data_IF_288242183192
#
_entry.id   IF_288242183192
#
_cell.length_a   1.000
_cell.length_b   1.000
_cell.length_c   1.000
_cell.angle_alpha   90.00
_cell.angle_beta   90.00
_cell.angle_gamma   90.00
#
_symmetry.space_group_name_H-M   'P 1'
#
loop_
_entity.id
_entity.type
_entity.pdbx_description
1 polymer ?
#
# COMPACT_ATOMS: atom_id res chain seq x y z
N UNK A 1 63.60 -19.17 -10.81
CA UNK A 1 64.51 -19.96 -10.55
C UNK A 1 65.16 -19.01 -9.22
N UNK A 2 66.86 -19.80 -8.96
CA UNK A 2 67.31 -18.91 -7.92
C UNK A 2 66.95 -19.17 -6.38
N UNK A 3 66.73 -19.87 -5.54
CA UNK A 3 68.35 -20.66 -5.10
C UNK A 3 69.49 -20.04 -4.73
N UNK A 4 69.41 -20.24 -3.53
CA UNK A 4 70.94 -19.95 -2.80
C UNK A 4 70.49 -20.61 -1.26
N UNK A 5 71.86 -21.16 -0.66
CA UNK A 5 72.09 -22.98 0.20
C UNK A 5 73.11 -22.34 0.61
N UNK A 6 72.19 -22.91 1.99
CA UNK A 6 73.25 -23.35 3.32
C UNK A 6 74.79 -22.56 3.67
N UNK A 7 74.43 -22.36 4.91
CA UNK A 7 76.18 -23.13 6.09
C UNK A 7 75.59 -22.86 7.55
N UNK A 8 76.66 -24.34 8.35
CA UNK A 8 76.57 -24.55 8.89
C UNK A 8 77.87 -24.22 9.70
N UNK A 9 77.45 -24.06 11.55
CA UNK A 9 78.28 -24.23 12.75
C UNK A 9 77.92 -24.60 13.78
N UNK A 10 78.92 -25.86 13.69
CA UNK A 10 78.92 -27.20 14.83
C UNK A 10 79.60 -26.85 15.69
N UNK A 11 79.23 -26.39 17.14
CA UNK A 11 79.91 -26.94 18.55
C UNK A 11 79.43 -27.81 19.43
N UNK A 12 80.48 -29.00 19.67
CA UNK A 12 80.02 -29.99 20.18
C UNK A 12 80.83 -29.66 21.19
N UNK A 13 80.67 -29.51 22.88
CA UNK A 13 80.93 -30.17 23.90
C UNK A 13 80.55 -30.68 24.67
N UNK A 14 81.13 -31.72 25.16
CA UNK A 14 80.41 -32.76 26.62
C UNK A 14 81.75 -33.40 27.21
N UNK A 15 82.00 -33.82 27.91
CA UNK A 15 81.29 -34.21 29.34
C UNK A 15 81.96 -34.04 30.66
N UNK A 16 80.55 -34.07 31.67
CA UNK A 16 81.48 -34.41 33.03
C UNK A 16 79.88 -35.30 34.09
N UNK A 17 80.35 -36.50 34.33
CA UNK A 17 79.38 -37.45 34.73
C UNK A 17 79.56 -37.32 36.14
N UNK A 18 78.20 -37.28 36.89
CA UNK A 18 78.17 -38.42 38.36
C UNK A 18 76.34 -37.74 38.73
N UNK A 19 75.66 -38.96 39.30
CA UNK A 19 74.97 -38.84 39.99
C UNK A 19 73.36 -39.03 39.43
N UNK A 20 73.23 -40.92 40.04
CA UNK A 20 72.34 -41.43 39.51
C UNK A 20 71.23 -41.43 41.11
N UNK A 21 70.35 -40.72 41.04
CA UNK A 21 68.91 -41.27 42.24
C UNK A 21 68.20 -41.22 41.78
N UNK A 22 66.55 -42.35 41.77
CA UNK A 22 65.44 -42.01 40.91
C UNK A 22 64.59 -42.15 42.03
N UNK A 23 63.97 -40.54 41.73
CA UNK A 23 63.16 -40.20 43.28
C UNK A 23 61.50 -39.82 42.09
N UNK A 24 60.44 -40.68 42.48
CA UNK A 24 59.09 -40.64 42.24
C UNK A 24 58.28 -40.20 40.81
N UNK A 25 58.09 -41.21 40.85
CA UNK A 25 56.56 -40.78 39.32
C UNK A 25 55.38 -40.79 40.26
N UNK A 26 55.46 -39.35 39.77
CA UNK A 26 53.66 -38.75 40.34
C UNK A 26 52.86 -39.13 38.91
N UNK A 27 52.30 -39.93 39.28
CA UNK A 27 50.82 -40.65 38.51
C UNK A 27 49.75 -39.71 39.56
N UNK A 28 48.76 -39.36 38.14
CA UNK A 28 47.63 -38.78 38.39
C UNK A 28 47.26 -38.11 39.63
N UNK A 29 46.49 -37.07 39.53
CA UNK A 29 44.98 -36.36 39.64
C UNK A 29 44.30 -36.73 38.86
N UNK A 30 43.05 -37.43 39.05
CA UNK A 30 41.78 -37.26 38.82
C UNK A 30 40.92 -36.23 38.58
N UNK A 31 41.03 -35.37 37.52
CA UNK A 31 40.07 -34.54 37.39
C UNK A 31 39.15 -34.12 38.38
N UNK A 32 38.70 -33.10 39.22
CA UNK A 32 37.44 -33.33 39.70
C UNK A 32 36.49 -33.10 39.08
N UNK A 33 35.89 -33.64 38.92
CA UNK A 33 33.88 -33.47 38.27
C UNK A 33 33.70 -32.14 38.80
N UNK A 34 33.70 -31.52 38.05
CA UNK A 34 33.06 -29.52 38.12
C UNK A 34 31.69 -30.01 38.14
N UNK A 35 30.94 -29.95 38.93
CA UNK A 35 29.60 -29.74 39.06
C UNK A 35 29.01 -29.35 37.78
N UNK A 36 28.07 -30.48 37.19
CA UNK A 36 27.49 -30.09 35.33
C UNK A 36 27.29 -28.42 35.87
N UNK A 37 27.56 -27.93 34.71
CA UNK A 37 26.98 -26.42 34.51
C UNK A 37 25.73 -26.00 34.38
N UNK A 38 25.16 -25.14 35.06
CA UNK A 38 23.36 -25.07 35.34
C UNK A 38 23.37 -24.24 34.23
N UNK A 39 22.02 -24.89 33.22
CA UNK A 39 21.86 -23.82 32.00
C UNK A 39 20.37 -23.82 32.08
N UNK A 40 20.22 -22.36 31.55
CA UNK A 40 18.44 -22.35 31.71
C UNK A 40 17.95 -22.99 30.48
N UNK A 41 16.86 -23.62 30.43
CA UNK A 41 15.90 -24.24 29.43
C UNK A 41 14.45 -23.39 29.47
N UNK A 42 14.18 -23.69 28.10
CA UNK A 42 12.39 -23.09 28.03
C UNK A 42 11.90 -24.73 27.38
N UNK A 43 11.16 -25.48 27.88
CA UNK A 43 10.03 -26.51 27.70
C UNK A 43 9.10 -25.58 26.10
N UNK A 44 9.51 -26.42 25.17
CA UNK A 44 8.60 -25.81 24.08
C UNK A 44 7.18 -27.26 23.56
N UNK A 45 6.27 -26.37 23.02
CA UNK A 45 5.50 -27.28 22.75
C UNK A 45 5.15 -26.80 21.23
N UNK A 46 4.35 -27.99 20.73
CA UNK A 46 4.17 -27.55 19.51
C UNK A 46 2.46 -27.04 19.33
N UNK A 47 2.44 -26.20 18.08
CA UNK A 47 1.16 -25.39 18.10
C UNK A 47 1.14 -25.31 16.88
N UNK A 48 -0.02 -25.07 16.35
CA UNK A 48 -0.43 -24.36 14.62
C UNK A 48 -0.78 -23.39 14.96
N UNK A 49 0.65 -22.93 13.51
CA UNK A 49 0.15 -21.11 13.56
C UNK A 49 0.08 -20.88 12.26
N UNK A 50 -0.58 -19.69 12.05
CA UNK A 50 -0.73 -18.73 10.57
C UNK A 50 0.30 -18.29 10.35
N UNK A 51 1.00 -18.79 9.14
CA UNK A 51 2.40 -17.89 8.65
C UNK A 51 1.43 -17.00 7.90
N UNK A 52 2.11 -15.81 8.37
CA UNK A 52 1.54 -14.30 7.95
C UNK A 52 2.73 -13.09 7.09
N UNK A 53 2.50 -13.01 6.28
CA UNK A 53 3.26 -11.72 4.99
C UNK A 53 2.66 -10.45 5.68
N UNK A 54 3.95 -9.74 5.61
CA UNK A 54 3.12 -7.99 5.85
C UNK A 54 3.85 -7.57 4.48
N UNK A 55 2.94 -7.04 3.63
CA UNK A 55 3.10 -6.02 3.05
C UNK A 55 3.14 -4.89 2.67
N UNK A 56 4.10 -4.05 2.09
CA UNK A 56 3.63 -2.54 1.85
C UNK A 56 2.64 -2.43 1.07
N UNK A 57 1.96 -1.20 1.48
CA UNK A 57 1.09 -0.47 0.45
C UNK A 57 -0.18 0.51 0.50
N UNK A 58 -0.29 0.89 -0.56
CA UNK A 58 -0.98 2.32 -0.47
C UNK A 58 -2.73 2.73 -0.63
N UNK A 59 -3.26 2.73 0.13
CA UNK A 59 -5.06 3.03 -0.45
C UNK A 59 -5.08 4.00 -1.54
N UNK A 60 -5.76 3.69 -2.47
CA UNK A 60 -6.27 4.04 -3.44
C UNK A 60 -8.23 4.01 -3.38
N UNK A 61 -8.50 5.11 -4.28
CA UNK A 61 -10.04 5.06 -4.33
C UNK A 61 -10.51 4.53 -5.20
N UNK A 62 -11.46 3.73 -5.31
CA UNK A 62 -11.98 2.24 -5.93
C UNK A 62 -12.42 3.68 -7.64
N UNK A 63 -12.81 4.78 -7.21
CA UNK A 63 -12.88 5.22 -8.45
C UNK A 63 -12.92 7.03 -7.84
N UNK A 64 -11.99 7.17 -9.63
CA UNK A 64 -11.48 8.78 -9.54
C UNK A 64 -12.07 9.54 -10.58
N UNK A 65 -12.83 10.51 -10.43
CA UNK A 65 -13.13 11.43 -11.56
C UNK A 65 -12.96 12.91 -11.51
N UNK A 66 -11.76 13.36 -12.74
CA UNK A 66 -11.31 14.65 -12.86
C UNK A 66 -12.31 15.57 -13.31
N UNK A 67 -12.87 16.44 -12.40
CA UNK A 67 -13.53 17.56 -13.24
C UNK A 67 -13.42 18.32 -14.23
N UNK A 68 -13.38 18.48 -15.30
CA UNK A 68 -12.71 19.16 -16.34
C UNK A 68 -13.66 19.95 -17.33
N UNK A 69 -13.49 21.55 -17.70
CA UNK A 69 -14.13 22.02 -18.23
C UNK A 69 -14.42 21.23 -20.00
N UNK A 70 -15.65 21.52 -20.70
CA UNK A 70 -15.59 20.77 -21.59
C UNK A 70 -15.93 22.18 -22.69
N UNK A 71 -15.98 23.24 -21.89
CA UNK A 71 -15.90 24.87 -22.93
C UNK A 71 -15.00 25.96 -22.31
N UNK A 72 -14.77 26.73 -22.91
CA UNK A 72 -14.00 27.62 -22.17
C UNK A 72 -14.87 29.27 -22.05
N UNK A 73 -14.17 29.37 -20.72
CA UNK A 73 -15.08 30.86 -20.09
C UNK A 73 -14.80 31.23 -18.71
N UNK A 74 -15.55 32.18 -18.26
CA UNK A 74 -14.81 32.23 -16.74
C UNK A 74 -16.21 31.51 -15.87
N UNK A 75 -15.18 31.38 -14.82
CA UNK A 75 -15.93 30.40 -13.77
C UNK A 75 -17.02 31.49 -13.50
N UNK A 76 -18.48 31.74 -13.02
CA UNK A 76 -19.13 32.29 -12.98
C UNK A 76 -19.67 32.10 -11.63
N UNK A 77 -19.54 30.69 -10.97
CA UNK A 77 -19.90 29.96 -9.60
C UNK A 77 -19.41 28.73 -9.29
N UNK A 78 -19.46 28.69 -8.36
CA UNK A 78 -18.94 27.50 -7.30
C UNK A 78 -20.35 26.96 -6.66
N UNK A 79 -20.98 25.97 -7.52
CA UNK A 79 -21.97 25.11 -6.50
C UNK A 79 -22.47 24.29 -5.80
N UNK A 80 -21.33 24.01 -5.09
CA UNK A 80 -21.30 22.55 -4.40
C UNK A 80 -20.21 23.06 -3.14
N UNK A 81 -20.90 22.35 -1.89
CA UNK A 81 -19.56 22.72 -0.73
C UNK A 81 -18.40 21.64 -0.89
N UNK A 82 -17.18 22.23 -0.78
CA UNK A 82 -15.73 21.32 -0.66
C UNK A 82 -16.03 20.15 0.57
N UNK A 83 -15.36 18.58 0.15
CA UNK A 83 -15.03 17.57 1.12
C UNK A 83 -16.42 17.32 1.27
N UNK A 84 -17.97 17.93 0.34
CA UNK A 84 -18.72 17.42 0.68
C UNK A 84 -19.10 15.74 -0.06
N UNK A 85 -20.02 15.24 -0.37
CA UNK A 85 -20.47 13.94 -0.96
C UNK A 85 -21.81 14.52 -2.08
N UNK A 86 -21.15 14.12 -2.94
CA UNK A 86 -21.74 14.71 -4.59
C UNK A 86 -22.32 13.53 -5.31
N UNK A 87 -23.69 13.66 -5.82
CA UNK A 87 -23.99 13.17 -7.04
C UNK A 87 -23.92 12.88 -8.19
N UNK A 88 -24.11 11.83 -9.17
CA UNK A 88 -24.36 11.99 -10.97
C UNK A 88 -25.36 13.21 -10.85
N UNK A 89 -24.86 14.11 -11.79
CA UNK A 89 -25.72 15.15 -12.16
C UNK A 89 -25.64 16.62 -11.56
N UNK A 90 -25.22 16.37 -10.39
CA UNK A 90 -25.18 17.36 -9.60
C UNK A 90 -24.45 18.49 -10.08
N UNK A 91 -24.77 20.03 -10.06
CA UNK A 91 -24.18 21.15 -10.57
C UNK A 91 -22.71 21.45 -9.95
N UNK A 92 -21.97 21.40 -10.10
CA UNK A 92 -20.57 21.55 -9.12
C UNK A 92 -19.67 23.42 -9.84
N UNK A 93 -19.60 23.56 -11.55
CA UNK A 93 -19.08 24.48 -11.40
C UNK A 93 -20.33 25.41 -13.07
N UNK A 94 -20.41 26.58 -12.88
CA UNK A 94 -20.97 27.44 -13.43
C UNK A 94 -20.02 28.31 -14.34
N UNK A 95 -19.89 28.00 -15.57
CA UNK A 95 -19.35 29.08 -16.59
C UNK A 95 -20.15 29.88 -17.27
N UNK A 96 -19.83 31.29 -17.15
CA UNK A 96 -20.53 32.09 -17.77
C UNK A 96 -21.00 31.95 -19.50
N UNK A 97 -22.47 31.86 -19.43
CA UNK A 97 -23.26 31.30 -20.27
C UNK A 97 -23.96 32.24 -21.43
N UNK A 98 -23.73 33.74 -21.06
CA UNK A 98 -24.06 35.13 -21.84
C UNK A 98 -23.44 34.99 -23.55
N UNK A 99 -22.55 34.72 -23.80
CA UNK A 99 -22.10 33.90 -25.22
C UNK A 99 -22.46 32.92 -25.56
N UNK A 100 -23.17 31.90 -24.86
CA UNK A 100 -23.88 30.56 -25.23
C UNK A 100 -24.97 30.67 -25.41
N UNK A 101 -25.50 31.25 -24.81
CA UNK A 101 -27.00 32.00 -24.94
C UNK A 101 -26.91 32.77 -26.02
N UNK A 102 -26.41 34.18 -26.61
CA UNK A 102 -26.48 34.61 -27.94
C UNK A 102 -26.55 33.15 -29.08
N UNK A 103 -24.96 32.50 -28.88
CA UNK A 103 -25.09 31.24 -30.32
C UNK A 103 -26.48 30.57 -30.11
N UNK A 104 -27.14 29.88 -29.42
CA UNK A 104 -28.58 29.34 -28.97
C UNK A 104 -29.44 30.12 -29.49
N UNK A 105 -29.75 31.42 -29.17
CA UNK A 105 -30.36 32.05 -29.46
C UNK A 105 -29.94 32.63 -31.35
N UNK A 106 -29.00 32.98 -31.72
CA UNK A 106 -28.80 32.91 -33.22
C UNK A 106 -29.22 31.51 -34.30
N UNK A 107 -29.04 30.62 -34.04
CA UNK A 107 -29.61 29.33 -34.19
C UNK A 107 -30.80 29.14 -34.33
N UNK A 108 -31.68 29.24 -33.53
CA UNK A 108 -33.01 29.12 -33.24
C UNK A 108 -33.24 30.13 -34.24
N UNK A 109 -32.89 31.88 -34.27
CA UNK A 109 -33.42 32.21 -35.80
C UNK A 109 -32.79 31.89 -37.27
N UNK A 110 -31.98 31.13 -37.35
CA UNK A 110 -31.28 30.19 -38.73
C UNK A 110 -32.76 29.04 -38.80
N UNK A 111 -32.64 28.53 -37.89
CA UNK A 111 -33.52 27.72 -37.67
C UNK A 111 -35.53 28.03 -38.48
N UNK A 112 -35.69 28.84 -37.92
CA UNK A 112 -36.95 29.65 -38.16
C UNK A 112 -36.96 30.08 -39.51
N UNK A 113 -36.09 31.13 -39.96
CA UNK A 113 -35.57 31.40 -41.86
C UNK A 113 -35.46 29.90 -42.28
N UNK A 114 -34.79 29.18 -42.20
CA UNK A 114 -34.94 27.56 -42.85
C UNK A 114 -36.62 26.73 -42.77
N UNK A 115 -37.08 27.07 -41.52
CA UNK A 115 -38.81 26.57 -41.94
C UNK A 115 -39.36 27.66 -42.54
N UNK A 116 -39.20 28.72 -42.98
CA UNK A 116 -39.94 29.46 -43.65
C UNK A 116 -39.41 29.38 -45.10
N UNK A 117 -38.62 29.32 -45.29
CA UNK A 117 -37.90 28.71 -46.71
C UNK A 117 -38.35 27.42 -47.22
N UNK A 118 -38.72 26.21 -46.33
CA UNK A 118 -39.25 25.10 -46.91
C UNK A 118 -40.61 24.87 -46.58
N UNK A 119 -41.03 25.69 -45.97
CA UNK A 119 -42.50 26.42 -45.77
C UNK A 119 -42.91 26.78 -47.62
N UNK A 120 -42.16 27.96 -47.86
CA UNK A 120 -42.52 28.33 -49.07
C UNK A 120 -42.13 27.25 -50.41
N UNK A 121 -40.93 26.66 -50.45
CA UNK A 121 -40.86 25.85 -51.48
C UNK A 121 -41.77 24.52 -51.65
N UNK A 122 -42.39 24.37 -50.40
CA UNK A 122 -43.27 23.27 -50.61
C UNK A 122 -44.42 23.65 -50.99
N UNK A 123 -45.10 24.85 -50.68
CA UNK A 123 -46.38 25.36 -51.24
C UNK A 123 -46.16 25.45 -52.63
N UNK A 124 -44.90 26.03 -53.04
CA UNK A 124 -44.58 26.08 -54.45
C UNK A 124 -44.51 24.81 -55.36
N UNK A 125 -44.05 24.03 -55.15
CA UNK A 125 -44.04 22.18 -55.65
C UNK A 125 -45.39 21.94 -55.49
N UNK A 126 -46.23 22.12 -54.62
CA UNK A 126 -47.67 21.63 -54.12
C UNK A 126 -48.34 21.96 -55.60
N UNK A 127 -47.92 23.38 -55.67
CA UNK A 127 -48.79 24.41 -56.79
C UNK A 127 -48.08 23.99 -58.38
N UNK A 128 -46.97 23.78 -58.25
CA UNK A 128 -46.73 23.39 -59.55
C UNK A 128 -47.07 21.77 -59.92
N UNK A 129 -47.27 21.29 -59.11
CA UNK A 129 -47.47 19.37 -59.04
C UNK A 129 -48.94 19.99 -59.84
N UNK A 130 -50.04 20.53 -58.76
CA UNK A 130 -51.68 20.50 -59.61
C UNK A 130 -51.32 21.39 -60.63
N UNK A 131 -50.22 22.09 -61.18
CA UNK A 131 -50.22 22.42 -62.51
C UNK A 131 -50.35 21.98 -63.77
N UNK A 132 -48.97 20.97 -63.26
CA UNK A 132 -48.75 19.89 -63.90
C UNK A 132 -50.14 18.83 -64.61
N UNK A 133 -50.86 18.35 -63.22
CA UNK A 133 -52.11 17.93 -63.27
C UNK A 133 -52.94 18.38 -64.43
N UNK A 134 -53.03 19.49 -64.32
CA UNK A 134 -53.89 20.06 -65.67
C UNK A 134 -53.25 20.43 -67.11
N UNK A 135 -52.03 19.70 -67.17
CA UNK A 135 -50.88 19.82 -68.14
C UNK A 135 -50.53 21.36 -68.75
N UNK A 136 -50.49 22.49 -67.43
CA UNK A 136 -50.12 23.59 -67.88
C UNK A 136 -48.49 23.73 -67.44
N UNK A 137 -48.22 22.90 -66.82
CA UNK A 137 -46.99 23.01 -66.56
C UNK A 137 -45.53 21.87 -66.80
N UNK A 138 -44.41 22.28 -67.43
CA UNK A 138 -43.85 21.41 -67.90
C UNK A 138 -43.15 20.02 -66.69
N UNK A 139 -43.10 18.88 -66.83
CA UNK A 139 -41.92 18.40 -66.44
C UNK A 139 -40.92 18.66 -65.36
N UNK A 140 -40.00 19.01 -66.59
CA UNK A 140 -38.70 19.74 -65.80
C UNK A 140 -38.84 21.02 -64.75
N UNK A 141 -40.13 21.23 -65.25
CA UNK A 141 -40.78 22.45 -63.87
C UNK A 141 -41.14 22.18 -62.84
N UNK A 142 -41.70 20.64 -62.56
CA UNK A 142 -42.21 20.35 -61.57
C UNK A 142 -40.96 19.40 -60.40
N UNK A 143 -40.26 18.92 -61.56
CA UNK A 143 -38.93 18.20 -61.28
C UNK A 143 -37.73 19.12 -60.74
N UNK A 144 -37.52 20.29 -60.74
CA UNK A 144 -37.06 21.45 -60.22
C UNK A 144 -37.62 22.11 -58.89
N UNK A 145 -39.39 22.36 -59.20
CA UNK A 145 -39.89 22.10 -57.81
C UNK A 145 -39.56 21.67 -56.81
N UNK A 146 -39.79 20.46 -56.94
CA UNK A 146 -39.22 19.00 -55.89
C UNK A 146 -38.44 19.11 -55.36
N UNK A 147 -37.03 19.08 -56.49
CA UNK A 147 -35.71 19.55 -56.06
C UNK A 147 -35.62 20.36 -55.10
N UNK A 148 -35.96 21.59 -55.28
CA UNK A 148 -36.08 22.89 -54.91
C UNK A 148 -36.35 22.42 -53.24
N UNK A 149 -37.69 22.59 -53.20
CA UNK A 149 -38.37 21.54 -51.51
C UNK A 149 -37.55 20.83 -50.90
N UNK A 150 -36.99 19.58 -51.56
CA UNK A 150 -36.14 18.94 -51.10
C UNK A 150 -34.56 19.15 -50.53
N UNK A 151 -34.25 20.08 -51.19
CA UNK A 151 -32.97 21.10 -50.76
C UNK A 151 -33.32 22.15 -49.48
N UNK A 152 -34.54 22.76 -49.47
CA UNK A 152 -35.22 23.16 -48.43
C UNK A 152 -35.38 22.52 -46.90
N UNK A 153 -36.30 21.28 -47.55
CA UNK A 153 -36.23 20.30 -46.31
C UNK A 153 -34.80 20.12 -45.77
N UNK A 154 -34.29 19.54 -46.51
CA UNK A 154 -32.51 19.45 -46.46
C UNK A 154 -32.04 20.31 -45.39
N UNK A 155 -31.91 21.76 -46.05
CA UNK A 155 -31.72 23.15 -44.93
C UNK A 155 -32.08 23.27 -43.80
N UNK A 156 -33.19 22.88 -43.42
CA UNK A 156 -34.24 22.67 -42.38
C UNK A 156 -33.27 21.77 -40.87
N UNK A 157 -33.28 20.56 -41.67
CA UNK A 157 -32.08 19.74 -40.87
C UNK A 157 -30.77 19.40 -40.64
N UNK A 158 -30.22 20.58 -41.37
CA UNK A 158 -28.75 21.47 -40.86
C UNK A 158 -29.24 22.31 -40.03
N UNK A 159 -29.86 23.19 -39.90
CA UNK A 159 -30.41 24.35 -39.02
C UNK A 159 -30.28 23.94 -38.27
N UNK A 160 -31.52 22.78 -37.58
CA UNK A 160 -31.65 21.86 -36.42
C UNK A 160 -30.43 21.21 -35.85
N UNK A 161 -29.62 20.47 -36.55
CA UNK A 161 -28.12 20.23 -36.01
C UNK A 161 -27.27 21.52 -35.59
N UNK A 162 -27.36 22.20 -36.14
CA UNK A 162 -26.27 23.13 -35.57
C UNK A 162 -27.03 24.10 -34.33
N UNK A 163 -28.84 23.86 -34.37
CA UNK A 163 -29.48 24.42 -32.84
C UNK A 163 -29.03 23.63 -31.70
N UNK A 164 -28.81 21.96 -32.60
CA UNK A 164 -28.59 21.31 -31.62
C UNK A 164 -27.07 21.03 -30.46
N UNK A 165 -26.37 21.31 -31.89
CA UNK A 165 -24.63 21.90 -31.24
C UNK A 165 -24.83 23.26 -30.40
N UNK A 166 -25.33 23.99 -30.46
CA UNK A 166 -24.96 25.13 -29.77
C UNK A 166 -25.74 24.45 -28.08
N UNK A 167 -27.03 23.77 -28.09
CA UNK A 167 -27.66 23.79 -27.07
C UNK A 167 -26.62 22.49 -26.01
N UNK A 168 -26.16 21.71 -26.93
CA UNK A 168 -24.92 21.28 -25.85
C UNK A 168 -24.07 21.44 -25.68
N UNK A 169 -23.25 22.80 -26.32
CA UNK A 169 -22.38 23.71 -25.68
C UNK A 169 -23.06 24.46 -24.69
N UNK A 170 -24.11 25.13 -24.62
CA UNK A 170 -24.77 26.00 -23.55
C UNK A 170 -25.06 25.36 -22.52
N UNK A 171 -25.36 23.75 -22.43
CA UNK A 171 -25.76 22.90 -21.30
C UNK A 171 -24.52 22.32 -20.46
N UNK A 172 -22.93 22.03 -21.61
CA UNK A 172 -21.51 22.09 -20.66
C UNK A 172 -21.07 23.28 -20.52
N UNK A 173 -22.03 24.73 -19.98
CA UNK A 173 -21.46 25.43 -19.51
C UNK A 173 -21.78 25.14 -18.12
N UNK A 174 -23.21 24.43 -17.67
CA UNK A 174 -23.00 24.18 -16.29
C UNK A 174 -22.21 22.47 -15.56
N UNK A 175 -21.02 22.54 -15.34
CA UNK A 175 -20.28 21.12 -15.30
C UNK A 175 -20.49 20.24 -13.70
N UNK A 176 -21.28 19.21 -14.49
CA UNK A 176 -21.93 18.32 -13.34
C UNK A 176 -21.12 16.51 -12.97
N UNK A 177 -21.18 16.52 -11.74
CA UNK A 177 -20.66 14.96 -11.85
C UNK A 177 -21.10 14.02 -12.50
N UNK A 178 -20.04 13.52 -12.88
CA UNK A 178 -19.75 12.04 -13.74
C UNK A 178 -20.05 10.68 -13.10
N UNK A 179 -19.43 11.22 -11.52
CA UNK A 179 -19.08 9.73 -10.18
C UNK A 179 -19.69 10.39 -9.18
N UNK A 180 -20.41 9.53 -8.40
CA UNK A 180 -20.99 9.66 -7.47
C UNK A 180 -19.55 9.31 -6.63
N UNK A 181 -19.33 10.48 -5.24
CA UNK A 181 -18.48 10.40 -4.66
C UNK A 181 -18.17 11.40 -3.31
N UNK A 182 -16.89 11.47 -2.60
CA UNK A 182 -16.79 13.15 -2.42
C UNK A 182 -15.75 13.40 -3.04
N UNK A 183 -15.82 15.20 -3.32
CA UNK A 183 -15.23 15.58 -3.98
C UNK A 183 -14.75 16.61 -3.33
N UNK A 184 -13.36 16.89 -3.67
CA UNK A 184 -12.04 17.94 -3.28
C UNK A 184 -12.51 19.01 -2.93
N UNK A 185 -10.77 19.50 -3.16
CA UNK A 185 -10.85 21.24 -3.14
C UNK A 185 -11.15 21.54 -4.42
N UNK A 186 -11.77 22.76 -4.73
CA UNK A 186 -11.86 23.52 -5.64
C UNK A 186 -10.31 23.92 -6.38
N UNK A 187 -9.67 23.19 -7.48
CA UNK A 187 -8.53 24.13 -7.78
C UNK A 187 -8.67 25.14 -8.36
N UNK A 188 -9.44 25.66 -9.08
CA UNK A 188 -9.61 26.80 -9.52
C UNK A 188 -10.90 27.95 -8.37
N UNK A 189 -10.78 29.57 -8.83
CA UNK A 189 -11.76 29.94 -8.13
C UNK A 189 -12.55 31.23 -8.71
N UNK A 190 -13.71 31.22 -8.27
CA UNK A 190 -14.57 31.80 -8.72
C UNK A 190 -13.72 32.97 -9.71
N UNK A 191 -14.46 33.35 -10.74
CA UNK A 191 -13.79 34.55 -11.99
C UNK A 191 -12.69 33.77 -12.42
N UNK A 192 -12.15 33.08 -12.44
CA UNK A 192 -10.97 32.31 -13.12
C UNK A 192 -11.38 31.96 -14.26
N UNK A 193 -10.52 32.70 -15.60
CA UNK A 193 -10.78 31.71 -16.78
C UNK A 193 -10.21 30.26 -17.06
N UNK A 194 -10.89 29.50 -17.42
CA UNK A 194 -10.85 28.24 -17.69
C UNK A 194 -11.04 27.93 -19.37
N UNK A 195 -10.32 26.76 -19.60
CA UNK A 195 -10.61 26.61 -21.39
C UNK A 195 -10.63 25.03 -21.37
N UNK A 196 -11.61 24.99 -22.50
CA UNK A 196 -11.96 23.34 -23.10
C UNK A 196 -10.49 22.42 -22.34
N UNK A 197 -10.78 20.98 -21.99
CA UNK A 197 -9.67 20.20 -22.24
C UNK A 197 -8.41 20.18 -21.21
N UNK A 198 -8.87 21.49 -20.42
CA UNK A 198 -7.04 22.52 -19.93
C UNK A 198 -6.52 21.38 -19.00
N UNK A 199 -5.27 21.00 -18.83
CA UNK A 199 -4.40 19.81 -18.10
C UNK A 199 -4.49 19.61 -16.42
N UNK A 200 -5.49 20.85 -16.11
CA UNK A 200 -5.29 20.91 -14.32
C UNK A 200 -6.95 20.92 -14.33
N UNK A 201 -7.84 19.77 -13.36
CA UNK A 201 -8.81 19.66 -12.94
C UNK A 201 -9.71 20.70 -12.18
N UNK A 202 -10.90 21.17 -12.51
CA UNK A 202 -11.24 21.78 -11.60
C UNK A 202 -11.23 21.69 -10.55
N UNK A 203 -11.96 20.18 -9.63
CA UNK A 203 -11.58 19.57 -8.48
C UNK A 203 -11.49 18.11 -9.06
N UNK A 204 -11.69 17.45 -8.11
CA UNK A 204 -11.58 16.01 -7.83
C UNK A 204 -12.44 15.30 -7.10
N UNK A 205 -13.58 13.92 -8.10
CA UNK A 205 -14.24 13.60 -7.40
C UNK A 205 -13.75 11.78 -7.05
N UNK A 206 -13.97 11.35 -5.45
CA UNK A 206 -13.35 10.33 -5.07
C UNK A 206 -14.18 9.30 -4.59
N UNK A 207 -14.61 7.92 -5.01
CA UNK A 207 -15.11 7.24 -4.22
C UNK A 207 -14.67 6.69 -3.47
N UNK A 208 -15.19 6.61 -1.98
CA UNK A 208 -14.39 5.76 -0.57
C UNK A 208 -14.53 4.97 -0.34
N UNK A 209 -15.96 4.69 -0.72
CA UNK A 209 -16.12 3.12 0.05
C UNK A 209 -16.98 2.21 -1.64
N UNK A 210 -16.26 1.34 -1.71
CA UNK A 210 -15.12 0.56 -0.88
C UNK A 210 -14.01 1.67 -1.39
N UNK A 211 -12.97 1.31 -0.77
CA UNK A 211 -11.66 1.12 -1.18
C UNK A 211 -10.38 0.55 -1.45
N UNK A 212 -9.53 0.64 -2.43
CA UNK A 212 -8.86 -0.33 -2.81
C UNK A 212 -7.17 0.08 -2.26
N UNK A 213 -6.86 -1.21 -1.77
CA UNK A 213 -5.17 -1.10 -1.51
C UNK A 213 -4.40 -1.83 -2.60
N UNK A 214 -3.60 -1.33 -3.28
CA UNK A 214 -2.56 -1.85 -3.93
C UNK A 214 -0.99 -1.75 -3.10
N UNK A 215 -0.63 -3.30 -2.97
CA UNK A 215 0.27 -3.77 -2.65
C UNK A 215 1.42 -3.94 -3.80
N UNK A 216 2.31 -4.16 -3.37
CA UNK A 216 3.47 -4.35 -3.82
C UNK A 216 4.64 -5.51 -3.10
N UNK A 217 4.27 -6.57 -4.07
CA UNK A 217 5.30 -7.49 -3.78
C UNK A 217 6.48 -8.71 -4.96
N UNK A 218 7.74 -9.03 -4.68
CA UNK A 218 8.26 -9.57 -5.50
C UNK A 218 8.47 -10.65 -6.25
N UNK A 219 8.07 -10.58 -7.56
CA UNK A 219 7.63 -11.50 -8.39
C UNK A 219 8.19 -12.88 -8.25
N UNK A 220 9.47 -13.38 -7.81
CA UNK A 220 10.49 -14.22 -7.27
C UNK A 220 8.95 -14.86 -6.02
N UNK A 221 8.48 -14.11 -5.42
CA UNK A 221 7.99 -14.73 -3.89
C UNK A 221 6.17 -15.16 -4.76
N UNK A 222 5.96 -14.24 -5.34
CA UNK A 222 4.36 -15.07 -6.39
C UNK A 222 4.83 -16.15 -7.09
N UNK A 223 5.81 -16.48 -7.63
CA UNK A 223 6.17 -17.35 -8.47
C UNK A 223 6.05 -18.55 -7.36
N UNK A 224 7.05 -18.33 -6.39
CA UNK A 224 7.10 -19.27 -5.26
C UNK A 224 5.68 -19.81 -4.32
N UNK A 225 4.81 -18.66 -3.98
CA UNK A 225 3.88 -19.14 -3.79
C UNK A 225 2.33 -19.37 -4.97
N UNK A 226 2.80 -19.47 -5.74
CA UNK A 226 1.66 -20.04 -6.84
C UNK A 226 2.81 -21.61 -6.93
N UNK A 227 3.45 -21.59 -6.99
CA UNK A 227 3.71 -23.23 -7.05
C UNK A 227 3.48 -24.06 -5.72
N UNK A 228 3.74 -23.73 -5.16
CA UNK A 228 3.54 -23.96 -3.64
C UNK A 228 1.82 -24.16 -3.31
N UNK A 229 1.02 -23.55 -3.56
CA UNK A 229 -0.64 -23.43 -4.00
C UNK A 229 -0.78 -24.39 -4.98
N UNK A 230 -0.28 -24.50 -5.90
CA UNK A 230 -0.55 -25.64 -7.15
C UNK A 230 0.08 -27.01 -6.85
N UNK A 231 0.96 -27.29 -5.79
CA UNK A 231 1.30 -28.65 -5.21
C UNK A 231 0.44 -28.90 -3.87
N UNK A 232 -0.59 -27.75 -3.36
CA UNK A 232 -1.15 -28.78 -2.06
C UNK A 232 -2.85 -28.75 -2.53
N UNK A 233 -3.32 -29.67 -1.79
CA UNK A 233 -4.79 -30.17 -2.09
C UNK A 233 -6.02 -28.55 -1.88
N UNK A 234 -6.73 -28.60 -2.44
CA UNK A 234 -8.13 -27.41 -2.66
C UNK A 234 -8.44 -26.95 -0.44
N UNK A 235 -8.42 -28.30 -0.02
CA UNK A 235 -8.91 -28.01 1.58
C UNK A 235 -7.69 -27.10 2.32
N UNK A 236 -6.59 -27.20 1.64
CA UNK A 236 -5.48 -26.10 2.47
C UNK A 236 -5.07 -24.79 1.76
N UNK A 237 -5.94 -24.22 0.89
CA UNK A 237 -5.84 -22.91 0.41
C UNK A 237 -6.20 -21.83 1.39
N UNK A 238 -4.72 -20.66 1.32
CA UNK A 238 -4.62 -19.96 2.38
C UNK A 238 -6.33 -19.03 2.02
N UNK A 239 -6.79 -18.58 3.50
CA UNK A 239 -7.99 -17.52 3.48
C UNK A 239 -7.54 -16.45 2.41
N UNK A 240 -8.37 -15.91 1.36
CA UNK A 240 -8.03 -14.88 0.66
C UNK A 240 -8.46 -13.62 1.47
N UNK A 241 -8.50 -13.89 2.54
CA UNK A 241 -8.48 -12.65 3.46
C UNK A 241 -7.64 -11.86 4.11
N UNK A 242 -7.55 -10.86 3.60
CA UNK A 242 -6.44 -9.54 4.34
C UNK A 242 -6.91 -8.92 5.09
N UNK A 243 -5.88 -8.64 6.06
CA UNK A 243 -6.31 -7.79 7.33
C UNK A 243 -5.14 -6.36 6.91
N UNK A 244 -5.29 -5.12 7.50
CA UNK A 244 -4.94 -4.14 7.26
C UNK A 244 -4.42 -3.48 8.62
N UNK A 245 -3.19 -3.35 8.85
CA UNK A 245 -2.49 -2.54 9.30
C UNK A 245 -1.86 -0.90 9.39
N UNK A 246 -2.60 -0.33 10.00
CA UNK A 246 -2.57 1.46 9.65
C UNK A 246 -1.25 1.93 10.15
N UNK A 247 -0.71 2.94 10.21
CA UNK A 247 0.64 3.48 10.30
C UNK A 247 0.54 4.10 11.62
N UNK A 248 -0.47 4.57 12.63
CA UNK A 248 -0.57 4.30 13.47
C UNK A 248 -0.08 2.86 14.36
N UNK A 249 -0.08 2.00 13.93
CA UNK A 249 0.21 0.61 14.34
C UNK A 249 -1.33 -0.02 15.05
N UNK A 250 -2.60 0.63 14.21
CA UNK A 250 -3.71 0.04 15.17
C UNK A 250 -4.09 -0.84 13.36
N UNK A 251 -4.82 -2.10 14.05
CA UNK A 251 -5.54 -2.94 13.30
C UNK A 251 -7.21 -2.46 12.62
N UNK A 252 -7.19 -2.60 11.09
CA UNK A 252 -8.48 -2.19 10.90
C UNK A 252 -9.21 -3.27 11.23
N UNK A 253 -9.97 -2.60 11.10
CA UNK A 253 -11.63 -3.60 11.73
C UNK A 253 -12.02 -4.52 10.76
N UNK A 254 -12.13 -4.04 9.42
CA UNK A 254 -12.74 -4.81 8.61
C UNK A 254 -11.98 -5.76 7.70
N UNK A 255 -12.03 -6.73 7.78
CA UNK A 255 -11.00 -7.37 6.18
C UNK A 255 -11.47 -7.54 4.78
N UNK A 256 -10.15 -7.14 4.00
CA UNK A 256 -10.56 -7.03 2.72
C UNK A 256 -10.41 -8.64 1.93
N UNK A 257 -10.32 -8.34 0.46
CA UNK A 257 -10.27 -9.15 -0.55
C UNK A 257 -9.23 -9.39 -1.21
N UNK A 258 -8.33 -9.92 -1.84
CA UNK A 258 -7.38 -10.16 -3.31
C UNK A 258 -8.36 -9.90 -4.28
N UNK A 259 -8.60 -8.90 -5.00
CA UNK A 259 -9.40 -8.85 -5.85
C UNK A 259 -8.53 -8.87 -7.24
N UNK A 260 -7.09 -8.15 -7.54
CA UNK A 260 -6.51 -8.43 -8.93
C UNK A 260 -5.22 -8.16 -8.56
N UNK A 261 -4.96 -9.08 -9.40
CA UNK A 261 -3.33 -9.24 -9.21
C UNK A 261 -2.54 -8.39 -10.62
N UNK A 262 -1.84 -7.49 -10.72
CA UNK A 262 -2.04 -6.84 -12.02
C UNK A 262 -0.61 -7.93 -12.82
N UNK A 263 -0.28 -8.22 -13.95
CA UNK A 263 -0.20 -8.78 -15.16
C UNK A 263 1.07 -8.29 -15.44
N UNK A 264 1.92 -7.43 -14.93
CA UNK A 264 3.07 -6.49 -15.14
C UNK A 264 3.97 -6.62 -14.16
N UNK A 265 4.93 -6.74 -14.24
CA UNK A 265 6.25 -6.77 -13.48
C UNK A 265 7.28 -5.52 -13.91
N UNK A 266 7.17 -4.40 -12.66
CA UNK A 266 8.15 -3.26 -12.78
C UNK A 266 9.80 -3.58 -12.81
N UNK A 267 10.06 -3.44 -14.32
CA UNK A 267 11.33 -4.01 -14.69
C UNK A 267 12.98 -3.27 -13.97
N UNK A 268 12.57 -2.04 -13.28
CA UNK A 268 13.47 -1.75 -12.34
C UNK A 268 13.29 -2.47 -10.78
N UNK A 269 12.36 -2.67 -10.66
CA UNK A 269 12.49 -3.37 -9.09
C UNK A 269 12.00 -4.45 -9.07
N UNK A 270 11.30 -5.13 -9.76
CA UNK A 270 10.93 -6.47 -10.08
C UNK A 270 9.62 -6.72 -8.86
N UNK A 271 9.32 -6.21 -8.81
CA UNK A 271 7.75 -6.02 -8.19
C UNK A 271 6.68 -6.31 -9.30
N UNK A 272 5.31 -6.81 -8.60
CA UNK A 272 4.29 -6.78 -9.18
C UNK A 272 3.17 -6.18 -7.95
N UNK A 273 2.50 -5.58 -8.20
CA UNK A 273 1.16 -4.45 -7.97
C UNK A 273 -0.31 -5.63 -7.69
N UNK A 274 -0.61 -6.12 -6.59
CA UNK A 274 -1.46 -6.78 -5.99
C UNK A 274 -2.60 -5.55 -5.48
N UNK A 275 -3.77 -5.88 -6.31
CA UNK A 275 -5.22 -5.00 -5.67
C UNK A 275 -5.87 -5.88 -4.72
N UNK A 276 -6.25 -5.13 -3.60
CA UNK A 276 -7.41 -5.62 -2.89
C UNK A 276 -8.35 -4.74 -2.16
N UNK A 277 -9.75 -5.48 -2.03
CA UNK A 277 -10.71 -4.21 -2.16
C UNK A 277 -11.15 -4.54 -0.62
N UNK A 278 -11.73 -3.10 0.09
CA UNK A 278 -11.99 -2.97 1.48
C UNK A 278 -13.12 -2.17 1.68
N UNK A 279 -14.30 -2.89 2.68
CA UNK A 279 -15.32 -1.68 2.73
C UNK A 279 -14.57 -0.56 3.48
N UNK A 280 -15.02 0.80 3.44
CA UNK A 280 -14.79 1.86 4.24
C UNK A 280 -16.05 2.62 4.83
N UNK A 281 -16.91 1.87 5.48
CA UNK A 281 -18.31 2.73 5.62
C UNK A 281 -17.73 4.19 6.50
N UNK A 282 -16.32 4.24 7.14
CA UNK A 282 -16.68 5.29 8.28
C UNK A 282 -15.47 6.19 7.68
N UNK A 283 -14.88 5.78 6.45
CA UNK A 283 -14.24 6.82 5.44
C UNK A 283 -13.14 6.79 6.08
N UNK A 284 -12.19 6.16 7.24
CA UNK A 284 -11.30 6.34 7.83
C UNK A 284 -10.27 6.48 6.83
N UNK A 285 -9.68 5.04 5.65
CA UNK A 285 -8.95 4.68 5.13
C UNK A 285 -9.00 5.78 4.04
N UNK A 286 -8.29 7.47 3.81
CA UNK A 286 -8.34 7.90 2.64
C UNK A 286 -6.94 7.74 1.77
N UNK A 287 -7.48 7.68 0.31
CA UNK A 287 -6.42 7.68 -0.81
C UNK A 287 -5.04 8.26 -0.80
N UNK A 288 -3.99 7.47 -0.82
CA UNK A 288 -2.62 8.20 -0.43
C UNK A 288 -2.03 7.85 1.10
N UNK A 289 -2.88 6.77 1.72
CA UNK A 289 -2.33 6.52 3.30
C UNK A 289 -1.43 5.36 2.96
N UNK A 290 -0.82 5.31 3.83
CA UNK A 290 0.43 4.12 3.71
C UNK A 290 -0.28 3.22 4.51
N UNK A 291 -0.29 2.26 4.09
CA UNK A 291 -1.21 0.65 5.03
C UNK A 291 -0.11 -0.42 4.85
N UNK A 292 0.23 -1.38 5.92
CA UNK A 292 0.85 -2.71 5.86
C UNK A 292 -0.91 -3.57 5.97
N UNK A 293 -0.61 -4.21 4.60
CA UNK A 293 -1.70 -5.59 4.18
C UNK A 293 -1.04 -7.01 4.98
N UNK A 294 -1.50 -6.82 5.93
CA UNK A 294 -1.37 -8.49 6.35
C UNK A 294 -2.23 -10.04 5.77
N UNK A 295 -1.13 -10.32 5.28
CA UNK A 295 -1.48 -11.86 4.15
C UNK A 295 -1.04 -12.75 4.59
N UNK A 296 -2.39 -13.65 5.20
CA UNK A 296 -2.08 -15.23 5.84
C UNK A 296 -1.98 -16.10 4.72
N UNK A 297 -0.27 -16.92 4.77
CA UNK A 297 -0.11 -17.50 3.74
C UNK A 297 -0.13 -18.88 3.86
N UNK A 298 -0.01 -19.37 4.91
CA UNK A 298 -0.19 -20.98 5.07
C UNK A 298 -0.61 -21.17 6.34
N UNK A 299 -1.44 -22.18 6.66
CA UNK A 299 -1.12 -22.88 8.35
C UNK A 299 -0.31 -23.62 8.81
N UNK A 300 0.64 -23.57 9.03
CA UNK A 300 2.09 -24.88 9.59
C UNK A 300 1.03 -25.46 10.79
N UNK A 301 1.30 -27.16 10.66
CA UNK A 301 0.48 -27.96 11.97
C UNK A 301 1.76 -28.31 12.48
N UNK A 302 1.49 -28.46 13.59
CA UNK A 302 2.64 -29.19 14.68
C UNK A 302 4.18 -28.38 14.43
N UNK A 303 3.83 -27.27 14.18
CA UNK A 303 5.13 -26.60 14.45
C UNK A 303 5.28 -25.97 15.58
N UNK A 304 6.74 -25.14 16.02
CA UNK A 304 7.45 -25.01 17.21
C UNK A 304 7.64 -24.21 17.34
N UNK A 305 7.59 -23.11 18.45
CA UNK A 305 7.99 -21.95 18.86
C UNK A 305 9.11 -21.68 19.33
N UNK A 306 10.62 -21.80 18.60
CA UNK A 306 11.33 -21.29 19.49
C UNK A 306 12.11 -20.37 19.90
N UNK A 307 12.13 -19.81 21.38
CA UNK A 307 12.82 -18.05 21.61
C UNK A 307 14.02 -18.22 20.43
N UNK A 308 14.50 -17.10 19.95
CA UNK A 308 15.71 -16.33 19.65
C UNK A 308 17.07 -16.96 19.89
N UNK A 309 17.07 -16.06 21.07
CA UNK A 309 18.14 -16.70 21.94
C UNK A 309 18.48 -17.90 22.01
N UNK A 310 17.88 -18.80 22.10
CA UNK A 310 18.13 -20.60 21.76
C UNK A 310 19.07 -20.78 21.01
N UNK A 311 18.40 -20.26 19.66
CA UNK A 311 18.83 -20.43 18.13
C UNK A 311 20.40 -19.99 17.85
N UNK A 312 21.23 -21.23 17.65
CA UNK A 312 22.48 -20.28 17.52
C UNK A 312 23.02 -21.14 15.95
N UNK A 313 23.97 -20.08 15.02
CA UNK A 313 24.30 -20.92 14.10
C UNK A 313 25.47 -21.36 14.12
N UNK A 314 25.72 -22.46 13.04
CA UNK A 314 27.13 -22.93 12.96
C UNK A 314 28.30 -22.78 12.35
N UNK A 315 28.99 -23.22 12.01
CA UNK A 315 30.37 -22.56 11.40
C UNK A 315 29.62 -22.11 9.65
N UNK A 316 28.57 -23.10 8.89
CA UNK A 316 28.57 -22.60 7.75
C UNK A 316 26.87 -22.19 7.40
N UNK A 317 26.83 -21.42 8.73
CA UNK A 317 25.40 -20.75 9.17
C UNK A 317 24.61 -21.42 8.88
N UNK A 318 24.13 -22.40 9.42
CA UNK A 318 22.74 -23.27 9.50
C UNK A 318 22.01 -22.68 10.91
N UNK A 319 20.88 -22.98 10.77
CA UNK A 319 20.60 -22.86 12.34
C UNK A 319 20.70 -24.36 13.17
N UNK A 320 21.34 -23.71 14.20
CA UNK A 320 21.11 -25.54 15.29
C UNK A 320 20.77 -24.74 16.82
N UNK A 321 20.01 -25.52 17.12
CA UNK A 321 19.42 -25.80 19.02
C UNK A 321 20.63 -26.82 19.37
N UNK A 322 20.46 -26.59 20.59
CA UNK A 322 21.16 -26.84 21.93
C UNK A 322 19.92 -27.43 22.81
N UNK A 323 19.60 -29.00 22.58
CA UNK A 323 18.36 -29.56 23.53
C UNK A 323 18.87 -30.14 24.91
N UNK A 324 18.60 -30.06 26.13
CA UNK A 324 18.71 -31.16 26.71
C UNK A 324 17.58 -31.83 26.83
N UNK A 325 18.17 -33.72 27.00
CA UNK A 325 17.33 -34.94 26.58
C UNK A 325 17.54 -35.20 28.03
N UNK A 326 16.90 -36.12 27.92
CA UNK A 326 15.76 -36.79 28.80
C UNK A 326 16.71 -37.42 30.00
N UNK A 327 18.11 -37.86 29.47
CA UNK A 327 18.95 -38.22 30.59
C UNK A 327 19.92 -36.88 30.85
N UNK A 328 19.52 -35.24 30.80
CA UNK A 328 20.63 -34.45 30.81
C UNK A 328 21.30 -34.12 30.25
N UNK A 329 21.82 -34.77 29.27
CA UNK A 329 22.97 -34.28 27.91
C UNK A 329 22.60 -33.55 26.93
N UNK A 330 23.46 -32.84 26.50
CA UNK A 330 23.39 -31.33 25.84
C UNK A 330 23.05 -32.53 24.50
N UNK A 331 22.12 -32.40 23.52
CA UNK A 331 22.14 -32.55 22.17
C UNK A 331 22.21 -31.48 21.13
N UNK A 332 22.55 -31.77 20.06
CA UNK A 332 22.64 -30.32 19.17
C UNK A 332 21.72 -30.97 18.54
N UNK A 333 21.24 -30.02 17.86
CA UNK A 333 20.08 -30.68 16.71
C UNK A 333 20.27 -29.08 15.66
N UNK A 334 20.15 -29.69 14.31
CA UNK A 334 19.82 -28.88 13.04
C UNK A 334 18.41 -28.60 12.81
N UNK A 335 17.84 -27.49 12.71
CA UNK A 335 16.92 -26.82 12.71
C UNK A 335 16.49 -26.08 11.34
N UNK A 336 15.23 -26.56 11.09
CA UNK A 336 14.65 -25.90 9.81
C UNK A 336 13.77 -25.18 9.77
N UNK A 337 14.18 -23.52 9.85
CA UNK A 337 13.37 -22.30 10.34
C UNK A 337 12.63 -22.16 8.83
N UNK A 338 11.06 -21.77 9.23
CA UNK A 338 10.35 -21.17 8.18
C UNK A 338 10.29 -19.69 8.17
N UNK A 339 10.10 -18.93 9.59
CA UNK A 339 9.66 -17.43 9.33
C UNK A 339 10.30 -16.83 11.03
N UNK A 340 10.39 -15.75 10.74
CA UNK A 340 10.32 -15.16 12.40
C UNK A 340 8.95 -14.81 12.95
N UNK A 341 8.46 -14.92 13.99
CA UNK A 341 7.31 -14.31 14.90
C UNK A 341 7.92 -13.60 15.99
N UNK A 342 7.69 -12.24 16.03
CA UNK A 342 8.32 -11.71 16.62
C UNK A 342 9.61 -11.73 17.80
N UNK A 343 9.58 -12.65 18.70
CA UNK A 343 10.93 -13.03 19.72
C UNK A 343 10.80 -14.79 19.40
N UNK A 344 10.59 -15.14 18.90
CA UNK A 344 10.40 -16.16 18.20
C UNK A 344 10.80 -16.78 16.89
N UNK A 345 11.29 -17.86 17.04
CA UNK A 345 11.31 -18.55 15.32
C UNK A 345 10.48 -19.59 14.80
N UNK A 346 9.77 -19.87 14.08
CA UNK A 346 8.85 -20.61 13.99
C UNK A 346 9.56 -21.83 13.45
N UNK A 347 9.87 -23.00 13.91
CA UNK A 347 10.63 -24.24 13.10
C UNK A 347 10.06 -25.55 12.95
N UNK A 348 10.04 -25.50 11.65
CA UNK A 348 9.37 -26.74 10.94
C UNK A 348 9.74 -28.39 11.82
N UNK A 349 11.10 -28.61 11.48
CA UNK A 349 11.87 -29.68 11.58
C UNK A 349 13.35 -29.54 12.60
N UNK A 350 13.27 -30.88 13.29
CA UNK A 350 14.32 -30.37 14.20
C UNK A 350 14.27 -30.45 15.91
N UNK A 351 13.02 -29.80 16.22
CA UNK A 351 12.31 -29.56 17.84
C UNK A 351 11.20 -30.62 17.38
N UNK A 352 11.23 -30.91 18.81
CA UNK A 352 9.88 -31.94 19.24
C UNK A 352 8.76 -31.10 19.89
N UNK A 353 7.79 -31.61 20.03
CA UNK A 353 6.85 -31.02 21.32
C UNK A 353 7.80 -31.95 23.24
N UNK A 354 7.49 -31.17 23.74
CA UNK A 354 8.72 -31.39 25.16
C UNK A 354 9.82 -31.52 25.08
N UNK A 355 10.77 -30.79 23.96
CA UNK A 355 11.84 -30.56 24.10
C UNK A 355 12.32 -29.41 25.25
N UNK A 356 13.92 -29.38 25.57
CA UNK A 356 14.06 -28.71 26.47
C UNK A 356 15.04 -27.65 25.69
N UNK A 357 14.68 -26.47 25.16
CA UNK A 357 15.48 -25.68 24.43
C UNK A 357 16.61 -24.98 25.30
N UNK A 358 17.61 -24.94 25.24
CA UNK A 358 18.78 -24.33 26.31
C UNK A 358 18.76 -22.70 25.98
N UNK A 359 18.60 -21.66 26.58
CA UNK A 359 18.00 -20.50 26.00
C UNK A 359 20.15 -19.55 26.49
N UNK A 360 20.49 -19.69 27.94
CA UNK A 360 21.28 -19.43 28.65
C UNK A 360 22.42 -20.07 29.06
N UNK A 361 23.47 -19.79 29.15
CA UNK A 361 24.68 -20.89 29.52
C UNK A 361 25.08 -21.80 28.54
N UNK A 362 25.02 -21.32 26.84
CA UNK A 362 25.55 -22.09 25.96
C UNK A 362 27.05 -21.98 25.64
N UNK A 363 27.65 -20.54 26.00
CA UNK A 363 29.36 -20.72 25.90
C UNK A 363 29.83 -21.40 26.69
N UNK A 364 28.98 -22.09 27.93
CA UNK A 364 30.01 -22.83 29.10
C UNK A 364 29.54 -24.47 28.15
N UNK A 365 28.63 -24.81 27.77
CA UNK A 365 28.33 -25.73 27.35
C UNK A 365 28.88 -26.56 25.75
N UNK A 366 28.98 -27.93 25.68
CA UNK A 366 29.23 -28.80 24.47
C UNK A 366 28.57 -29.49 24.50
N UNK A 367 28.34 -30.36 22.95
CA UNK A 367 27.34 -31.18 22.71
C UNK A 367 27.79 -32.49 23.38
N UNK A 368 26.78 -33.13 24.27
CA UNK A 368 27.60 -34.24 25.02
C UNK A 368 27.88 -34.36 26.19
N UNK A 369 27.70 -33.32 26.82
CA UNK A 369 28.43 -32.51 27.96
C UNK A 369 26.89 -32.59 29.36
N UNK A 370 27.12 -33.28 30.17
CA UNK A 370 26.08 -33.24 30.99
C UNK A 370 25.51 -32.10 31.91
N UNK A 371 24.14 -31.58 31.75
CA UNK A 371 23.76 -30.11 32.41
C UNK A 371 22.82 -30.52 33.43
N UNK A 372 22.71 -29.17 33.86
CA UNK A 372 21.50 -29.17 35.38
C UNK A 372 21.03 -28.18 34.53
N UNK A 373 19.45 -28.57 33.89
CA UNK A 373 18.56 -27.84 33.75
C UNK A 373 17.32 -26.96 34.45
N UNK A 374 18.02 -25.62 34.45
CA UNK A 374 17.11 -24.85 35.05
C UNK A 374 15.46 -24.68 34.45
N UNK A 375 14.43 -24.56 34.43
CA UNK A 375 13.34 -23.79 33.96
C UNK A 375 13.63 -22.26 34.12
N UNK A 376 13.37 -21.77 32.79
CA UNK A 376 12.89 -20.23 32.85
C UNK A 376 12.11 -20.04 33.62
N UNK A 377 12.21 -19.28 34.86
CA UNK A 377 11.18 -18.47 35.38
C UNK A 377 10.74 -17.21 34.73
N UNK A 378 9.36 -17.60 34.40
CA UNK A 378 8.75 -16.46 33.38
C UNK A 378 8.85 -14.76 33.30
N UNK A 379 9.55 -14.03 32.93
CA UNK A 379 10.30 -12.65 32.72
C UNK A 379 8.31 -12.42 33.36
N UNK A 380 8.24 -11.21 33.97
CA UNK A 380 7.32 -10.52 34.91
C UNK A 380 7.09 -9.33 33.42
N UNK A 381 5.91 -9.29 32.89
CA UNK A 381 5.99 -8.30 32.07
C UNK A 381 6.62 -6.99 32.69
N UNK A 382 7.31 -5.88 31.65
CA UNK A 382 7.66 -4.80 32.24
C UNK A 382 6.38 -3.59 32.46
N UNK A 383 6.36 -3.81 33.58
CA UNK A 383 5.39 -2.54 34.00
C UNK A 383 6.10 -1.49 33.80
N UNK A 384 5.16 -0.49 33.24
CA UNK A 384 5.60 0.71 32.90
C UNK A 384 6.72 1.88 33.61
N UNK A 385 7.68 2.11 33.27
CA UNK A 385 8.25 3.32 33.36
C UNK A 385 7.44 4.18 34.25
N UNK A 386 6.93 4.83 35.36
CA UNK A 386 6.50 5.43 36.07
C UNK A 386 7.42 6.61 36.02
N UNK A 387 6.58 8.19 35.21
CA UNK A 387 7.50 8.85 35.42
C UNK A 387 8.36 9.37 37.06
N UNK A 388 9.43 9.49 36.83
CA UNK A 388 9.97 10.32 38.06
C UNK A 388 9.34 11.88 38.13
N UNK A 389 8.42 12.17 38.88
CA UNK A 389 8.08 13.54 39.43
C UNK A 389 9.52 14.26 40.25
N UNK A 390 9.68 15.52 40.09
CA UNK A 390 10.99 16.36 40.63
C UNK A 390 10.48 16.56 42.05
N UNK A 391 11.28 16.05 42.97
CA UNK A 391 11.16 16.55 44.40
C UNK A 391 11.16 18.15 44.80
N UNK A 392 10.80 18.59 45.37
CA UNK A 392 10.86 19.45 45.72
C UNK A 392 11.55 20.37 46.95
N UNK A 393 12.17 21.33 46.60
CA UNK A 393 13.29 21.30 47.14
C UNK A 393 13.34 22.90 47.58
N UNK A 394 13.08 23.82 48.92
CA UNK A 394 13.04 24.78 49.57
C UNK A 394 14.69 24.48 50.17
N UNK A 395 15.28 25.99 49.77
CA UNK A 395 15.21 27.71 49.97
C UNK A 395 16.06 28.30 49.34
N UNK A 396 16.21 29.27 48.90
CA UNK A 396 16.56 30.37 49.92
C UNK A 396 16.46 31.87 49.58
N UNK A 397 15.72 32.71 50.34
CA UNK A 397 15.42 34.22 50.00
C UNK A 397 16.76 34.98 50.17
N UNK A 398 16.87 36.01 49.17
CA UNK A 398 17.39 37.16 49.39
C UNK A 398 16.72 38.53 49.02
N UNK A 399 16.48 39.59 49.35
CA UNK A 399 15.76 40.85 49.56
C UNK A 399 16.55 41.51 48.17
N UNK A 400 15.23 41.98 47.52
CA UNK A 400 16.39 43.64 46.93
C UNK A 400 14.98 44.22 45.78
N UNK A 401 13.90 45.15 46.46
CA UNK A 401 13.60 46.87 46.06
C UNK A 401 13.51 47.00 44.88
N UNK A 402 12.14 46.95 44.41
CA UNK A 402 11.74 48.30 44.05
C UNK A 402 11.55 48.62 42.18
N UNK A 403 10.73 48.93 41.91
CA UNK A 403 9.51 49.70 41.16
C UNK A 403 9.77 49.97 39.99
N UNK A 404 8.91 50.57 39.20
CA UNK A 404 8.54 50.55 37.86
C UNK A 404 8.65 51.68 36.74
N UNK A 405 8.56 51.07 35.61
CA UNK A 405 8.17 51.95 34.41
C UNK A 405 9.37 52.38 33.24
N UNK A 406 9.11 52.25 32.05
CA UNK A 406 9.20 53.11 30.87
C UNK A 406 8.32 52.82 30.31
N UNK A 407 7.40 53.42 29.46
CA UNK A 407 6.37 53.27 28.38
C UNK A 407 7.07 54.33 27.17
N UNK A 408 7.80 54.54 25.99
CA UNK A 408 7.77 55.27 25.07
C UNK A 408 8.32 54.64 23.73
N UNK A 409 7.70 54.27 22.34
CA UNK A 409 7.43 55.25 21.88
C UNK A 409 9.06 55.70 21.04
N UNK A 410 9.04 55.50 20.10
CA UNK A 410 9.74 56.21 19.30
C UNK A 410 9.36 55.36 17.66
N UNK A 411 8.68 56.29 16.95
CA UNK A 411 8.69 55.97 15.40
C UNK A 411 10.29 56.02 14.58
N UNK A 412 10.49 55.85 13.27
CA UNK A 412 11.44 55.70 12.59
C UNK A 412 11.36 55.07 10.89
#
# INVERSE_FOLDING_TARGET
MSALTRRIAISLFLPIAAGFVPAAAIAQQPGGDAPPPTVTVVTLHAQDVTLTTTLPGRVTASAEAEVRPQVNGIVAQRLFEEGRRVKVGDPLFLIDKTTYEAVVAQAEAAVAQALAQAQNARSEATRVGELRDRRVASVSTTEAAIAARDAAEAAVKVAEAQLQTARIELERTTIRAELDGEIGLAQTSQGALVTASQATPLAVIRTLDPVHVDVTQSAAEVIRWRREVMTQPTDQQPSRTVMLRLADGSDYAETGTLTAAEPYVNETTGVMTLRMSFANPDHILLPGMYVQAIIQQAKAKDVVLAPQEGVSRDRRGQPIALVANAEGLVEQRQLTILQDMGNNWVVSEGLKDGDRLIVEGVQRIAPGMPVNPEERKPAAPAEGAAAAAPADGAAEKQDGAEEPGNKAASDG
#
